data_IF_338352571067
#
_entry.id   IF_338352571067
#
_cell.length_a   1.000
_cell.length_b   1.000
_cell.length_c   1.000
_cell.angle_alpha   90.00
_cell.angle_beta   90.00
_cell.angle_gamma   90.00
#
_symmetry.space_group_name_H-M   'P 1'
#
loop_
_entity.id
_entity.type
_entity.pdbx_description
1 polymer ?
#
# COMPACT_ATOMS: atom_id res chain seq x y z
N UNK A 1 -34.95 45.91 -85.56
CA UNK A 1 -35.52 44.89 -86.59
C UNK A 1 -35.50 43.13 -85.89
N UNK A 2 -36.12 42.29 -86.62
CA UNK A 2 -36.96 41.19 -86.56
C UNK A 2 -35.74 40.53 -86.43
N UNK A 3 -36.17 39.26 -86.20
CA UNK A 3 -35.58 37.69 -86.19
C UNK A 3 -35.78 36.76 -84.83
N UNK A 4 -36.83 35.53 -84.83
CA UNK A 4 -36.82 34.69 -84.10
C UNK A 4 -36.41 34.02 -83.13
N UNK A 5 -37.71 33.25 -82.48
CA UNK A 5 -37.00 32.02 -80.85
C UNK A 5 -36.69 30.69 -81.68
N UNK A 6 -37.12 29.88 -80.92
CA UNK A 6 -38.29 29.64 -80.20
C UNK A 6 -37.70 28.59 -78.53
N UNK A 7 -39.10 28.42 -77.99
CA UNK A 7 -39.37 27.71 -77.00
C UNK A 7 -38.42 26.09 -76.17
N UNK A 8 -38.60 26.43 -75.28
CA UNK A 8 -38.86 24.81 -74.67
C UNK A 8 -39.01 24.83 -73.12
N UNK A 9 -40.20 24.20 -73.31
CA UNK A 9 -41.50 23.91 -71.92
C UNK A 9 -41.11 23.05 -70.54
N UNK A 10 -40.89 23.65 -69.60
CA UNK A 10 -41.27 22.76 -68.22
C UNK A 10 -40.49 21.32 -68.01
N UNK A 11 -39.84 21.09 -66.89
CA UNK A 11 -40.81 21.09 -65.99
C UNK A 11 -40.47 20.92 -63.90
N UNK A 12 -40.79 21.96 -63.61
CA UNK A 12 -40.64 22.24 -61.57
C UNK A 12 -41.18 21.04 -61.42
N UNK A 13 -41.05 20.68 -60.02
CA UNK A 13 -41.23 21.54 -58.58
C UNK A 13 -40.37 20.91 -57.41
N UNK A 14 -40.47 21.90 -56.29
CA UNK A 14 -41.07 23.03 -55.67
C UNK A 14 -39.89 23.92 -54.71
N UNK A 15 -39.57 25.32 -54.74
CA UNK A 15 -39.15 26.10 -53.68
C UNK A 15 -38.50 25.51 -52.53
N UNK A 16 -37.60 26.66 -52.54
CA UNK A 16 -37.05 27.06 -51.60
C UNK A 16 -36.94 28.54 -50.79
N UNK A 17 -37.40 28.71 -49.66
CA UNK A 17 -37.45 30.23 -49.08
C UNK A 17 -36.44 30.35 -47.86
N UNK A 18 -35.24 30.84 -47.86
CA UNK A 18 -34.64 31.59 -46.45
C UNK A 18 -35.58 32.60 -45.81
N UNK A 19 -35.11 32.01 -44.15
CA UNK A 19 -36.10 32.99 -43.60
C UNK A 19 -34.19 33.59 -42.64
N UNK A 20 -33.96 35.00 -42.83
CA UNK A 20 -33.36 35.98 -42.30
C UNK A 20 -33.59 36.13 -40.18
N UNK A 21 -32.48 35.83 -39.74
CA UNK A 21 -33.02 35.99 -37.93
C UNK A 21 -31.30 37.00 -38.10
N UNK A 22 -31.82 38.04 -37.32
CA UNK A 22 -30.72 39.29 -36.79
C UNK A 22 -30.74 38.48 -35.20
N UNK A 23 -29.62 39.35 -34.54
CA UNK A 23 -29.54 38.91 -33.24
C UNK A 23 -30.40 40.72 -32.88
N UNK A 24 -30.74 40.52 -31.73
CA UNK A 24 -30.29 41.28 -30.03
C UNK A 24 -31.44 40.98 -29.15
N UNK A 25 -31.02 40.99 -27.90
CA UNK A 25 -31.05 41.29 -26.70
C UNK A 25 -32.90 40.77 -25.90
N UNK A 26 -32.80 40.19 -25.00
CA UNK A 26 -32.83 40.88 -23.42
C UNK A 26 -33.75 39.63 -22.45
N UNK A 27 -33.21 39.70 -21.49
CA UNK A 27 -33.67 39.11 -19.74
C UNK A 27 -34.84 38.32 -19.76
N UNK A 28 -34.68 37.26 -19.57
CA UNK A 28 -36.02 36.81 -18.28
C UNK A 28 -34.82 36.46 -16.91
N UNK A 29 -35.26 36.54 -16.23
CA UNK A 29 -34.44 36.00 -14.42
C UNK A 29 -35.40 34.85 -14.06
N UNK A 30 -34.48 33.87 -14.47
CA UNK A 30 -34.93 32.68 -13.33
C UNK A 30 -33.64 32.99 -12.15
N UNK A 31 -34.56 32.99 -11.42
CA UNK A 31 -33.72 32.86 -9.73
C UNK A 31 -33.62 31.10 -8.98
N UNK A 32 -32.33 30.43 -9.58
CA UNK A 32 -31.95 29.64 -9.14
C UNK A 32 -32.02 29.63 -8.00
N UNK A 33 -32.43 28.73 -7.01
CA UNK A 33 -32.45 28.47 -5.46
C UNK A 33 -31.00 28.20 -5.12
N UNK A 34 -30.23 29.03 -4.41
CA UNK A 34 -29.10 29.00 -3.70
C UNK A 34 -29.08 27.95 -2.58
N UNK A 35 -28.47 26.52 -3.07
CA UNK A 35 -27.97 26.03 -1.87
C UNK A 35 -26.99 24.59 -2.96
N UNK A 36 -25.71 25.20 -2.91
CA UNK A 36 -24.92 23.63 -3.17
C UNK A 36 -23.72 24.35 -2.63
N UNK A 37 -23.15 25.30 -1.67
CA UNK A 37 -22.00 25.54 -1.70
C UNK A 37 -20.98 24.15 -0.56
N UNK A 38 -20.30 23.92 -1.57
CA UNK A 38 -19.01 23.50 -1.56
C UNK A 38 -18.85 22.41 0.09
N UNK A 39 -18.87 21.04 -0.19
CA UNK A 39 -18.46 20.93 1.56
C UNK A 39 -17.32 20.54 2.12
N UNK A 40 -16.39 21.03 1.78
CA UNK A 40 -15.08 21.14 1.96
C UNK A 40 -15.05 22.09 3.16
N UNK A 41 -15.44 23.00 3.69
CA UNK A 41 -15.27 24.07 4.46
C UNK A 41 -15.75 24.09 5.98
N UNK A 42 -16.55 22.99 6.35
CA UNK A 42 -17.58 22.59 7.45
C UNK A 42 -16.27 22.25 8.65
N UNK A 43 -16.14 22.48 9.61
CA UNK A 43 -15.54 22.51 10.76
C UNK A 43 -16.23 21.21 11.59
N UNK A 44 -16.93 20.80 11.33
CA UNK A 44 -17.11 18.97 11.16
C UNK A 44 -17.66 18.44 10.68
N UNK A 45 -16.96 17.12 9.89
CA UNK A 45 -17.78 16.03 8.72
C UNK A 45 -19.02 15.28 9.48
N UNK A 46 -20.03 15.62 8.53
CA UNK A 46 -21.34 14.73 8.94
C UNK A 46 -20.93 13.69 9.23
N UNK A 47 -21.23 13.04 10.40
CA UNK A 47 -21.38 11.83 10.88
C UNK A 47 -22.31 10.36 10.19
N UNK A 48 -22.33 9.57 9.61
CA UNK A 48 -22.88 8.10 9.03
C UNK A 48 -23.15 7.21 10.42
N UNK A 49 -24.06 6.98 10.36
CA UNK A 49 -24.18 5.42 11.13
C UNK A 49 -23.78 4.42 10.43
N UNK A 50 -23.54 3.21 10.77
CA UNK A 50 -22.90 2.20 10.19
C UNK A 50 -24.15 1.49 9.47
N UNK A 51 -25.35 1.79 10.70
CA UNK A 51 -26.65 0.95 9.90
C UNK A 51 -26.94 1.53 9.08
N UNK A 52 -27.32 2.82 8.49
CA UNK A 52 -27.29 3.86 7.02
C UNK A 52 -26.18 3.45 5.84
N UNK A 53 -24.85 2.91 6.31
CA UNK A 53 -24.49 2.31 5.17
C UNK A 53 -24.32 1.04 4.80
N UNK A 54 -25.72 0.17 5.53
CA UNK A 54 -25.48 -0.91 5.08
C UNK A 54 -26.20 -1.37 3.86
N UNK A 55 -26.57 -0.29 3.28
CA UNK A 55 -26.89 -0.68 1.54
C UNK A 55 -26.08 -0.78 0.65
N UNK A 56 -25.13 -0.25 1.10
CA UNK A 56 -23.81 0.26 0.23
C UNK A 56 -22.61 -0.64 0.80
N UNK A 57 -22.79 -1.22 1.54
CA UNK A 57 -21.16 -2.26 2.09
C UNK A 57 -21.79 -3.97 2.19
N UNK A 58 -20.67 -4.09 1.26
CA UNK A 58 -20.51 -5.68 1.58
C UNK A 58 -20.00 -6.67 2.58
N UNK A 59 -20.45 -7.67 3.05
CA UNK A 59 -19.54 -8.26 3.84
C UNK A 59 -19.23 -9.57 3.67
N UNK A 60 -17.94 -9.99 5.04
CA UNK A 60 -17.78 -11.28 4.09
C UNK A 60 -16.86 -12.01 5.69
N UNK A 61 -17.77 -12.83 6.03
CA UNK A 61 -17.53 -13.95 7.03
C UNK A 61 -17.44 -15.35 6.60
N UNK A 62 -16.61 -16.11 7.55
CA UNK A 62 -16.40 -17.48 7.39
C UNK A 62 -16.45 -17.91 8.16
N UNK A 63 -16.76 -18.95 8.56
CA UNK A 63 -17.00 -19.99 9.67
C UNK A 63 -15.71 -20.35 10.50
N UNK A 64 -15.28 -20.02 11.40
CA UNK A 64 -14.04 -20.52 12.30
C UNK A 64 -13.03 -19.55 11.90
N UNK A 65 -12.81 -18.44 10.43
CA UNK A 65 -12.05 -17.47 10.64
C UNK A 65 -11.81 -16.36 11.39
N UNK A 66 -11.31 -15.89 11.89
CA UNK A 66 -10.64 -14.77 12.63
C UNK A 66 -9.27 -14.17 12.19
N UNK A 67 -9.31 -12.56 12.21
CA UNK A 67 -8.05 -11.65 11.91
C UNK A 67 -7.75 -11.65 10.60
N UNK A 68 -8.14 -11.32 9.47
CA UNK A 68 -9.01 -10.90 8.08
C UNK A 68 -7.47 -9.57 8.30
N UNK A 69 -6.32 -9.73 8.48
CA UNK A 69 -5.37 -8.75 8.50
C UNK A 69 -4.29 -8.31 7.48
N UNK A 70 -4.74 -9.11 6.06
CA UNK A 70 -3.44 -9.25 4.78
C UNK A 70 -4.75 -8.73 4.10
N UNK A 71 -4.55 -7.69 2.74
CA UNK A 71 -5.54 -7.67 1.85
C UNK A 71 -4.67 -7.54 0.52
N UNK A 72 -4.83 -7.85 -0.42
CA UNK A 72 -3.73 -7.74 -1.41
C UNK A 72 -4.87 -7.89 -2.86
N UNK A 73 -5.34 -6.52 -3.42
CA UNK A 73 -6.26 -6.14 -4.86
C UNK A 73 -5.19 -6.59 -6.10
N UNK A 74 -6.12 -7.46 -6.35
CA UNK A 74 -5.79 -8.01 -8.02
C UNK A 74 -6.71 -7.36 -8.84
N UNK A 75 -6.75 -5.61 -9.26
CA UNK A 75 -8.25 -5.37 -10.44
C UNK A 75 -7.80 -6.17 -11.75
N UNK A 76 -6.77 -6.43 -12.31
CA UNK A 76 -6.47 -7.22 -13.58
C UNK A 76 -7.51 -8.60 -13.37
N UNK A 77 -7.92 -9.09 -12.43
CA UNK A 77 -8.56 -10.51 -12.37
C UNK A 77 -9.88 -10.15 -11.82
N UNK A 78 -10.35 -8.72 -11.59
CA UNK A 78 -11.12 -8.77 -10.29
C UNK A 78 -11.51 -9.33 -9.11
N UNK A 79 -10.26 -9.22 -8.32
CA UNK A 79 -10.61 -10.56 -7.10
C UNK A 79 -9.37 -9.45 -6.02
N UNK A 80 -10.11 -10.02 -4.89
CA UNK A 80 -9.47 -9.51 -3.40
C UNK A 80 -8.67 -10.72 -2.82
N UNK A 81 -7.55 -10.85 -2.56
CA UNK A 81 -6.94 -11.64 -1.76
C UNK A 81 -7.22 -11.73 -0.39
N UNK A 82 -7.35 -12.34 0.63
CA UNK A 82 -7.68 -12.16 1.92
C UNK A 82 -6.21 -13.00 2.82
N UNK A 83 -5.61 -12.35 3.20
CA UNK A 83 -4.85 -13.51 4.54
C UNK A 83 -5.34 -13.23 5.94
N UNK A 84 -6.30 -14.88 6.59
CA UNK A 84 -6.68 -14.33 7.34
C UNK A 84 -5.89 -15.57 8.65
N UNK A 85 -6.40 -15.42 9.94
CA UNK A 85 -6.10 -16.74 10.53
C UNK A 85 -6.19 -18.15 10.19
N UNK A 86 -5.38 -19.33 9.99
CA UNK A 86 -5.30 -20.47 9.38
C UNK A 86 -6.06 -20.47 8.15
N UNK A 87 -6.49 -19.41 7.16
CA UNK A 87 -7.56 -19.31 6.13
C UNK A 87 -6.20 -17.83 5.23
N UNK A 88 -7.03 -18.94 3.66
CA UNK A 88 -6.49 -17.51 2.42
C UNK A 88 -8.10 -17.35 1.92
N UNK A 89 -8.22 -16.63 1.52
CA UNK A 89 -9.55 -16.06 0.18
C UNK A 89 -9.10 -15.92 -0.72
N UNK A 90 -10.06 -15.99 -1.87
CA UNK A 90 -10.14 -15.15 -2.93
C UNK A 90 -11.59 -14.95 -3.08
N UNK A 91 -11.37 -13.36 -3.26
CA UNK A 91 -13.21 -12.91 -2.75
C UNK A 91 -13.25 -12.15 -4.26
N UNK A 92 -14.58 -11.46 -4.99
CA UNK A 92 -14.62 -10.90 -5.96
C UNK A 92 -14.71 -9.47 -5.35
N UNK A 93 -13.88 -8.88 -6.18
CA UNK A 93 -13.28 -6.85 -6.00
C UNK A 93 -14.71 -5.99 -6.01
N UNK A 94 -15.83 -6.76 -6.64
CA UNK A 94 -17.35 -6.10 -6.90
C UNK A 94 -18.08 -6.10 -5.87
N UNK A 95 -18.44 -7.25 -5.37
CA UNK A 95 -19.21 -7.71 -4.27
C UNK A 95 -18.48 -8.19 -3.11
N UNK A 96 -17.55 -8.59 -3.32
CA UNK A 96 -16.48 -9.78 -1.76
C UNK A 96 -17.55 -10.80 -1.38
N UNK A 97 -17.85 -11.59 -2.63
CA UNK A 97 -18.17 -12.53 -2.83
C UNK A 97 -17.55 -13.68 -2.38
N UNK A 98 -17.26 -15.25 -2.05
CA UNK A 98 -16.65 -15.98 -2.11
C UNK A 98 -16.08 -16.30 -3.25
N UNK A 99 -14.88 -16.42 -3.88
CA UNK A 99 -14.54 -17.50 -4.98
C UNK A 99 -13.87 -18.94 -4.83
N UNK A 100 -12.82 -18.56 -3.45
CA UNK A 100 -12.07 -19.54 -2.69
C UNK A 100 -11.65 -19.44 -1.13
N UNK A 101 -12.12 -20.56 -0.73
CA UNK A 101 -11.69 -20.71 1.19
C UNK A 101 -10.30 -21.82 0.57
N UNK A 102 -9.44 -21.73 1.30
CA UNK A 102 -8.09 -22.70 1.31
C UNK A 102 -7.31 -22.36 2.59
N UNK A 103 -8.13 -23.33 3.57
CA UNK A 103 -6.98 -23.56 4.61
C UNK A 103 -5.66 -23.32 4.95
N UNK A 104 -4.59 -23.14 5.70
CA UNK A 104 -3.89 -22.72 5.36
C UNK A 104 -3.00 -23.23 7.27
N UNK A 105 -3.63 -23.86 7.93
CA UNK A 105 -3.73 -24.00 9.13
C UNK A 105 -2.21 -24.66 9.01
N UNK A 106 -1.43 -24.06 10.90
CA UNK A 106 0.05 -24.60 11.68
C UNK A 106 -0.90 -26.30 11.30
N UNK A 107 0.20 -27.15 11.57
CA UNK A 107 -0.01 -28.68 11.76
C UNK A 107 0.03 -29.08 13.30
N UNK A 108 -0.29 -30.23 13.60
CA UNK A 108 -0.32 -30.22 14.93
C UNK A 108 0.65 -30.40 15.97
N UNK A 109 1.73 -30.91 15.07
CA UNK A 109 3.25 -31.11 15.96
C UNK A 109 3.82 -29.29 15.82
N UNK A 110 3.83 -28.76 14.87
CA UNK A 110 4.25 -27.37 15.26
C UNK A 110 3.29 -26.72 16.21
N UNK A 111 1.65 -26.53 16.51
CA UNK A 111 1.61 -26.31 17.38
C UNK A 111 1.42 -26.82 18.80
N UNK A 112 1.75 -28.04 18.83
CA UNK A 112 2.36 -28.54 20.24
C UNK A 112 3.61 -28.27 20.47
N UNK A 113 4.66 -28.10 19.46
CA UNK A 113 5.69 -27.54 19.73
C UNK A 113 5.84 -26.01 19.97
N UNK A 114 5.07 -25.50 19.41
CA UNK A 114 4.86 -23.64 20.35
C UNK A 114 4.25 -23.71 21.54
N UNK A 115 3.27 -24.65 21.99
CA UNK A 115 2.74 -24.75 22.93
C UNK A 115 3.40 -25.09 24.31
N UNK A 116 4.49 -26.36 24.08
CA UNK A 116 5.54 -26.36 24.60
C UNK A 116 6.89 -25.34 25.18
N UNK A 117 6.67 -24.29 24.42
CA UNK A 117 7.61 -23.49 24.30
C UNK A 117 6.84 -22.33 25.07
N UNK A 118 5.61 -23.02 26.00
CA UNK A 118 5.07 -21.81 26.91
C UNK A 118 3.81 -20.85 26.03
N UNK A 119 3.41 -20.95 25.11
CA UNK A 119 2.80 -19.82 24.40
C UNK A 119 1.31 -20.37 24.12
N UNK A 120 0.33 -19.84 24.18
CA UNK A 120 -0.93 -19.84 24.30
C UNK A 120 -1.34 -21.00 22.87
N UNK A 121 -2.87 -21.33 22.97
CA UNK A 121 -2.99 -22.18 21.71
C UNK A 121 -3.74 -20.78 21.06
N UNK A 122 -4.11 -19.57 21.01
CA UNK A 122 -4.65 -18.64 20.33
C UNK A 122 -3.20 -18.09 19.22
N UNK A 123 -2.23 -18.42 20.01
CA UNK A 123 -0.68 -17.93 19.71
C UNK A 123 -0.40 -18.80 18.62
N UNK A 124 -0.57 -20.19 19.09
CA UNK A 124 -0.22 -21.31 18.43
C UNK A 124 -0.68 -21.20 17.08
N UNK A 125 -1.24 -20.52 16.26
CA UNK A 125 -1.80 -20.58 14.83
C UNK A 125 -1.05 -19.69 13.82
N UNK A 126 -1.55 -20.39 12.60
CA UNK A 126 -0.75 -19.78 11.39
C UNK A 126 -1.64 -18.34 10.81
N UNK A 127 -1.04 -16.84 11.84
CA UNK A 127 -1.39 -15.59 11.12
C UNK A 127 -0.84 -15.38 9.92
N UNK A 128 -1.56 -14.80 8.59
CA UNK A 128 -1.32 -14.40 7.10
C UNK A 128 -0.17 -12.79 7.91
N UNK A 129 0.94 -12.54 7.22
CA UNK A 129 1.17 -11.08 7.78
C UNK A 129 1.87 -10.92 6.65
N UNK A 130 2.17 -11.57 5.38
CA UNK A 130 2.73 -10.78 4.20
C UNK A 130 1.95 -11.47 3.03
N UNK A 131 1.59 -10.88 2.15
CA UNK A 131 1.04 -11.37 1.21
C UNK A 131 0.69 -10.21 -0.12
N UNK A 132 1.60 -10.61 -0.53
CA UNK A 132 2.19 -9.56 -2.22
C UNK A 132 1.71 -10.50 -3.31
N UNK A 133 0.31 -10.09 -4.05
CA UNK A 133 0.36 -10.24 -5.75
C UNK A 133 1.44 -9.47 -6.78
N UNK A 134 2.37 -10.75 -7.25
CA UNK A 134 3.50 -10.49 -8.36
C UNK A 134 3.38 -11.62 -9.55
N UNK A 135 2.69 -10.63 -10.35
CA UNK A 135 2.04 -11.18 -11.74
C UNK A 135 0.92 -12.30 -11.50
N UNK A 136 1.53 -13.48 -12.04
CA UNK A 136 0.46 -14.61 -11.89
C UNK A 136 0.70 -15.75 -10.82
N UNK A 137 1.95 -15.18 -9.73
CA UNK A 137 2.16 -15.67 -8.06
C UNK A 137 1.38 -14.63 -6.94
N UNK A 138 1.18 -15.26 -5.94
CA UNK A 138 0.69 -14.78 -4.59
C UNK A 138 2.35 -15.40 -3.81
N UNK A 139 2.70 -13.91 -3.43
CA UNK A 139 3.74 -14.76 -2.24
C UNK A 139 3.13 -14.53 -1.06
N UNK A 140 3.28 -15.22 -0.17
CA UNK A 140 2.61 -15.17 0.78
C UNK A 140 3.16 -15.96 2.57
N UNK A 141 3.36 -14.62 3.28
CA UNK A 141 4.26 -15.28 4.71
C UNK A 141 2.85 -15.76 6.17
N UNK A 142 3.31 -16.65 6.61
CA UNK A 142 2.72 -16.69 8.14
C UNK A 142 3.50 -16.85 9.10
N UNK A 143 2.87 -16.73 10.54
CA UNK A 143 3.71 -16.87 11.80
C UNK A 143 3.71 -18.65 11.95
N UNK A 144 3.11 -19.29 11.57
CA UNK A 144 2.85 -20.77 11.40
C UNK A 144 3.35 -21.52 12.78
N UNK A 145 2.51 -20.96 13.99
CA UNK A 145 2.77 -20.85 15.37
C UNK A 145 3.83 -21.35 15.72
N UNK A 146 4.53 -19.96 15.85
CA UNK A 146 5.74 -19.31 16.12
C UNK A 146 7.29 -20.62 15.15
N UNK A 147 6.82 -20.93 14.26
CA UNK A 147 7.83 -21.43 13.24
C UNK A 147 6.99 -20.84 11.98
N UNK A 148 7.63 -19.37 11.66
CA UNK A 148 7.62 -18.40 10.12
C UNK A 148 7.60 -19.62 8.73
N UNK A 149 6.69 -19.87 7.82
CA UNK A 149 6.96 -20.26 6.60
C UNK A 149 6.22 -19.02 5.82
N UNK A 150 6.98 -19.38 4.55
CA UNK A 150 6.09 -18.51 2.88
C UNK A 150 5.60 -19.70 2.69
N UNK A 151 5.02 -19.11 1.19
CA UNK A 151 4.72 -20.04 0.11
C UNK A 151 4.41 -18.98 -1.22
N UNK A 152 5.10 -19.24 -2.12
CA UNK A 152 4.33 -19.37 -3.62
C UNK A 152 3.25 -19.85 -4.40
N UNK A 153 3.02 -19.06 -4.49
CA UNK A 153 0.76 -20.01 -4.68
C UNK A 153 0.37 -19.48 -5.89
N UNK A 154 -0.71 -20.18 -6.90
CA UNK A 154 -0.83 -19.69 -8.33
C UNK A 154 -1.64 -18.63 -8.08
N UNK A 155 -2.33 -17.70 -8.10
CA UNK A 155 -3.22 -16.53 -7.74
C UNK A 155 -4.48 -16.42 -8.31
N UNK A 156 -5.04 -17.36 -9.42
CA UNK A 156 -6.35 -18.06 -9.97
C UNK A 156 -6.39 -20.01 -9.13
N UNK A 157 -5.48 -20.31 -8.26
CA UNK A 157 -5.35 -21.28 -7.01
C UNK A 157 -4.97 -21.25 -6.03
N UNK A 158 -5.58 -20.56 -4.80
CA UNK A 158 -4.41 -20.60 -3.77
C UNK A 158 -4.43 -21.62 -3.12
N UNK A 159 -5.11 -23.27 -3.68
CA UNK A 159 -4.52 -24.17 -3.28
C UNK A 159 -3.15 -24.89 -3.40
N UNK A 160 -2.94 -24.44 -4.86
CA UNK A 160 -1.99 -24.99 -5.44
C UNK A 160 -0.44 -24.22 -5.29
N UNK A 161 0.19 -24.96 -4.27
CA UNK A 161 1.57 -24.18 -3.70
C UNK A 161 2.66 -24.55 -4.55
N UNK A 162 3.21 -23.76 -5.83
CA UNK A 162 4.36 -23.65 -6.25
C UNK A 162 5.65 -24.36 -5.58
N UNK A 163 5.83 -22.92 -4.35
CA UNK A 163 7.29 -23.13 -3.73
C UNK A 163 6.56 -23.20 -2.30
N UNK A 164 7.56 -23.33 -1.19
CA UNK A 164 7.71 -23.39 0.26
C UNK A 164 8.77 -22.90 0.70
N UNK A 165 8.98 -21.88 0.92
CA UNK A 165 10.51 -21.82 1.58
C UNK A 165 10.37 -21.36 3.44
N UNK A 166 11.90 -21.00 3.87
CA UNK A 166 11.63 -20.86 4.99
C UNK A 166 11.50 -19.40 5.20
N UNK A 167 10.47 -19.16 6.54
CA UNK A 167 9.81 -17.77 6.60
C UNK A 167 10.90 -16.56 7.75
N UNK A 168 11.86 -17.37 8.22
CA UNK A 168 12.76 -16.75 9.49
C UNK A 168 13.47 -15.71 8.35
N UNK A 169 13.31 -14.20 8.94
CA UNK A 169 13.35 -12.83 8.36
C UNK A 169 12.47 -12.10 7.00
N UNK A 170 11.59 -13.32 6.87
CA UNK A 170 10.40 -12.70 6.02
C UNK A 170 9.04 -12.29 6.58
N UNK A 171 8.94 -13.02 8.01
CA UNK A 171 7.44 -13.51 8.82
C UNK A 171 8.26 -12.99 10.20
N UNK A 172 7.55 -12.52 11.09
CA UNK A 172 7.41 -12.88 12.49
C UNK A 172 7.31 -14.21 13.20
N UNK A 173 7.49 -13.98 14.41
CA UNK A 173 7.16 -15.94 15.30
C UNK A 173 6.01 -15.19 16.19
N UNK A 174 5.68 -14.20 16.42
CA UNK A 174 4.66 -13.92 17.11
C UNK A 174 4.06 -12.91 16.30
N UNK A 175 2.43 -13.06 15.86
CA UNK A 175 1.18 -12.62 15.82
C UNK A 175 0.98 -11.37 15.38
N UNK A 176 1.42 -10.65 17.10
CA UNK A 176 1.41 -9.20 17.72
C UNK A 176 2.67 -8.32 16.63
N UNK A 177 3.62 -8.78 16.64
CA UNK A 177 4.44 -8.14 16.08
C UNK A 177 4.37 -7.53 14.17
N UNK A 178 4.31 -6.35 14.06
CA UNK A 178 4.10 -5.54 13.23
C UNK A 178 5.56 -5.82 12.19
N UNK A 179 4.85 -6.06 10.77
CA UNK A 179 5.86 -6.82 9.94
C UNK A 179 5.49 -6.21 8.38
N UNK A 180 6.46 -5.54 7.30
CA UNK A 180 6.11 -5.70 6.20
C UNK A 180 6.96 -5.99 5.20
N UNK A 181 6.89 -5.94 3.72
CA UNK A 181 7.68 -6.73 2.78
C UNK A 181 7.05 -6.03 1.46
N UNK A 182 7.95 -5.82 0.58
CA UNK A 182 8.07 -5.55 -0.65
C UNK A 182 8.86 -6.92 -1.93
N UNK A 183 8.37 -6.89 -2.70
CA UNK A 183 8.99 -7.57 -4.10
C UNK A 183 9.32 -6.89 -4.93
N UNK A 184 10.63 -6.43 -5.48
CA UNK A 184 11.08 -5.74 -6.62
C UNK A 184 10.59 -5.81 -8.00
N UNK A 185 10.97 -5.41 -8.78
CA UNK A 185 10.91 -5.68 -10.10
C UNK A 185 11.57 -6.33 -10.66
N UNK A 186 12.35 -6.74 -10.23
CA UNK A 186 13.93 -7.95 -9.86
C UNK A 186 13.38 -9.32 -9.23
N UNK A 187 12.45 -9.31 -8.44
CA UNK A 187 12.07 -10.63 -7.93
C UNK A 187 12.49 -10.76 -6.57
N UNK A 188 13.52 -9.90 -6.20
CA UNK A 188 14.03 -9.89 -4.89
C UNK A 188 13.05 -8.96 -3.49
N UNK A 189 13.07 -10.00 -2.85
CA UNK A 189 11.81 -9.30 -1.09
C UNK A 189 13.16 -8.75 -0.46
N UNK A 190 12.52 -7.66 -0.31
CA UNK A 190 12.71 -6.96 0.71
C UNK A 190 11.61 -6.66 2.25
N UNK A 191 12.09 -7.16 3.36
CA UNK A 191 11.10 -7.70 4.07
C UNK A 191 11.43 -6.86 5.76
N UNK A 192 10.82 -6.04 6.30
CA UNK A 192 11.31 -5.39 7.94
C UNK A 192 10.15 -6.52 8.91
N UNK A 193 10.88 -6.93 9.65
CA UNK A 193 10.48 -8.13 10.73
C UNK A 193 11.25 -8.01 11.99
N UNK A 194 10.80 -8.61 12.72
CA UNK A 194 11.55 -9.46 13.61
C UNK A 194 11.46 -10.62 13.19
N UNK A 195 13.35 -11.30 13.69
CA UNK A 195 14.15 -12.26 13.11
C UNK A 195 13.77 -13.58 14.29
N UNK A 196 14.12 -12.98 15.75
CA UNK A 196 14.45 -14.10 16.32
C UNK A 196 12.85 -14.72 17.03
N UNK A 197 12.76 -15.84 17.81
CA UNK A 197 11.60 -16.19 18.53
C UNK A 197 11.40 -14.99 19.68
N UNK A 198 12.01 -14.42 20.43
CA UNK A 198 12.12 -13.67 21.45
C UNK A 198 11.76 -12.00 21.41
N UNK A 199 11.28 -11.59 20.28
CA UNK A 199 11.22 -10.30 19.39
C UNK A 199 11.97 -8.94 19.81
N UNK A 200 13.21 -9.62 20.04
CA UNK A 200 14.67 -8.66 19.73
C UNK A 200 15.51 -8.32 19.15
N UNK A 201 15.34 -8.98 17.81
CA UNK A 201 16.18 -8.71 16.64
C UNK A 201 15.57 -7.87 15.53
N UNK A 202 14.85 -7.11 15.46
CA UNK A 202 14.68 -6.72 14.42
C UNK A 202 15.37 -5.82 13.13
N UNK A 203 14.83 -6.53 12.43
CA UNK A 203 15.64 -6.52 10.95
C UNK A 203 15.22 -5.55 9.42
N UNK A 204 15.65 -5.23 9.06
CA UNK A 204 15.62 -4.76 7.23
C UNK A 204 16.16 -5.76 6.66
N UNK A 205 15.54 -6.87 5.88
CA UNK A 205 16.31 -7.96 5.30
C UNK A 205 16.49 -8.04 3.48
N UNK A 206 16.86 -8.45 2.98
CA UNK A 206 16.94 -8.80 1.42
C UNK A 206 17.21 -10.35 1.07
N UNK A 207 15.70 -10.66 0.25
CA UNK A 207 16.40 -12.05 -0.24
C UNK A 207 15.73 -12.69 -1.39
N UNK A 208 15.60 -13.72 -1.56
CA UNK A 208 15.42 -14.51 -2.99
C UNK A 208 15.15 -13.98 -4.54
N UNK A 209 16.21 -13.32 -4.80
CA UNK A 209 17.21 -12.59 -5.73
C UNK A 209 18.53 -12.53 -5.98
N UNK A 210 19.22 -12.22 -7.25
CA UNK A 210 20.84 -12.76 -7.24
C UNK A 210 21.44 -12.14 -6.58
N UNK A 211 21.36 -10.20 -6.17
CA UNK A 211 21.99 -9.71 -4.84
C UNK A 211 22.43 -10.98 -3.42
N UNK A 212 23.52 -10.45 -3.03
CA UNK A 212 23.75 -11.52 -1.25
C UNK A 212 22.58 -10.84 -0.94
N UNK A 213 22.20 -11.35 -0.14
CA UNK A 213 21.02 -11.36 1.87
C UNK A 213 22.34 -10.56 2.21
N UNK A 214 21.56 -9.41 2.36
CA UNK A 214 22.01 -8.21 3.21
C UNK A 214 21.00 -8.24 4.72
N UNK A 215 21.25 -7.63 5.92
CA UNK A 215 20.50 -7.02 7.17
C UNK A 215 21.29 -5.79 7.40
N UNK A 216 19.92 -5.58 8.20
CA UNK A 216 20.82 -3.93 8.86
C UNK A 216 21.38 -5.08 10.34
N UNK A 217 22.15 -3.93 10.74
CA UNK A 217 23.19 -3.96 12.14
C UNK A 217 22.41 -4.93 12.76
N UNK A 218 23.00 -5.39 13.74
CA UNK A 218 22.23 -6.55 14.63
C UNK A 218 22.45 -5.63 16.23
N UNK A 219 21.50 -5.79 16.74
CA UNK A 219 21.50 -5.12 18.17
C UNK A 219 22.27 -3.52 18.14
N UNK A 220 22.24 -3.01 17.42
CA UNK A 220 22.47 -1.63 17.36
C UNK A 220 21.23 -0.46 17.03
N UNK A 221 21.18 0.04 18.00
CA UNK A 221 20.50 1.31 18.66
C UNK A 221 20.05 2.33 17.06
N UNK A 222 21.15 2.65 17.03
CA UNK A 222 21.35 4.13 15.62
C UNK A 222 20.65 3.06 14.40
N UNK A 223 20.24 2.00 14.26
CA UNK A 223 20.08 1.97 13.17
C UNK A 223 18.52 0.77 13.11
N UNK A 224 18.48 0.69 14.61
CA UNK A 224 16.68 0.41 14.92
C UNK A 224 16.72 -0.25 16.16
N UNK A 225 15.59 0.57 16.65
CA UNK A 225 15.51 0.47 18.37
C UNK A 225 14.07 0.50 18.61
N UNK A 226 13.79 -0.71 19.01
CA UNK A 226 12.51 -1.42 19.02
C UNK A 226 11.60 -0.88 18.13
N UNK A 227 11.56 -1.11 16.67
CA UNK A 227 11.07 -0.50 15.67
C UNK A 227 9.46 -1.47 15.53
N UNK A 228 8.17 -0.58 14.94
CA UNK A 228 7.45 -1.21 14.65
C UNK A 228 7.05 -1.02 13.04
N UNK A 229 7.27 -1.49 12.60
CA UNK A 229 7.21 -1.77 11.13
C UNK A 229 5.56 -1.50 10.21
N UNK A 230 5.63 -0.63 9.20
CA UNK A 230 4.27 0.34 9.10
C UNK A 230 4.29 -0.36 7.66
N UNK A 231 5.39 -0.30 6.15
CA UNK A 231 5.16 -0.26 5.05
C UNK A 231 6.68 -0.08 4.62
N UNK A 232 6.28 -0.78 3.50
CA UNK A 232 7.43 -0.91 2.29
C UNK A 232 7.15 -1.11 1.32
N UNK A 233 8.23 -0.22 -0.06
CA UNK A 233 7.80 0.29 -1.08
C UNK A 233 9.00 0.07 -1.73
N UNK A 234 9.03 -0.56 -2.88
CA UNK A 234 9.61 -0.26 -4.45
C UNK A 234 9.57 1.01 -5.21
N UNK A 235 10.56 1.72 -4.99
CA UNK A 235 10.14 2.94 -6.06
C UNK A 235 11.88 3.71 -6.61
N UNK A 236 11.51 3.56 -8.03
CA UNK A 236 13.32 4.13 -8.54
C UNK A 236 14.31 2.81 -8.20
N UNK A 237 15.40 3.27 -7.57
CA UNK A 237 16.47 3.22 -7.62
C UNK A 237 16.76 2.01 -5.82
N UNK A 238 16.35 2.96 -5.45
CA UNK A 238 15.66 2.53 -3.63
C UNK A 238 14.76 1.61 -3.31
N UNK A 239 14.73 0.77 -1.86
CA UNK A 239 13.37 0.36 -1.41
C UNK A 239 13.34 1.44 0.09
N UNK A 240 11.89 1.74 -0.03
CA UNK A 240 11.37 2.46 0.83
C UNK A 240 11.09 1.51 2.45
N UNK A 241 11.19 1.98 3.45
CA UNK A 241 10.34 1.36 4.87
C UNK A 241 10.30 2.76 5.65
N UNK A 242 8.75 2.62 6.31
CA UNK A 242 7.98 3.05 7.20
C UNK A 242 7.97 2.49 8.33
N UNK A 243 8.63 2.99 9.53
CA UNK A 243 8.63 2.57 10.89
C UNK A 243 8.30 3.50 11.89
N UNK A 244 7.99 3.19 12.70
CA UNK A 244 8.20 3.80 14.30
C UNK A 244 8.84 3.30 15.41
N UNK A 245 10.14 4.31 15.89
CA UNK A 245 10.85 3.98 16.80
C UNK A 245 11.01 4.57 17.87
N UNK A 246 11.33 3.99 19.02
CA UNK A 246 11.99 4.87 20.47
C UNK A 246 13.41 5.69 19.67
N UNK A 247 13.21 6.96 19.73
CA UNK A 247 13.99 7.97 19.70
C UNK A 247 15.33 7.67 20.57
N UNK A 248 16.48 7.88 19.57
CA UNK A 248 17.60 7.74 20.50
C UNK A 248 18.50 9.26 20.20
N UNK A 249 18.31 10.48 19.64
CA UNK A 249 18.68 11.62 19.78
C UNK A 249 17.92 12.41 20.39
N UNK A 250 17.01 12.28 21.20
CA UNK A 250 16.46 12.30 22.45
C UNK A 250 16.67 12.24 23.84
N UNK A 251 17.56 13.12 24.54
CA UNK A 251 17.65 12.69 25.96
C UNK A 251 16.70 12.41 27.14
N UNK A 252 15.32 13.21 26.88
CA UNK A 252 14.56 13.20 27.61
C UNK A 252 13.42 12.38 27.77
N UNK A 253 13.66 11.46 28.18
CA UNK A 253 12.63 10.37 28.13
C UNK A 253 12.22 9.50 26.67
N UNK A 254 11.59 8.46 27.17
CA UNK A 254 10.93 7.33 25.77
C UNK A 254 9.77 8.05 24.88
N UNK A 255 10.88 8.87 24.17
CA UNK A 255 9.81 9.08 22.82
C UNK A 255 10.12 8.41 21.74
N UNK A 256 8.52 8.19 21.06
CA UNK A 256 8.49 7.48 20.03
C UNK A 256 8.39 8.34 18.35
N UNK A 257 9.48 7.89 17.52
CA UNK A 257 9.32 8.68 15.99
C UNK A 257 8.91 7.93 14.99
N UNK A 258 8.62 8.61 14.23
CA UNK A 258 7.90 8.21 12.76
C UNK A 258 8.94 8.42 12.03
N UNK A 259 9.67 7.57 10.99
CA UNK A 259 10.66 7.14 10.02
C UNK A 259 10.01 7.15 8.92
N UNK A 260 10.95 7.14 7.79
CA UNK A 260 11.24 6.72 6.43
C UNK A 260 12.64 6.52 6.49
N UNK A 261 13.00 4.71 6.03
CA UNK A 261 14.36 4.55 5.90
C UNK A 261 14.46 3.68 4.52
N UNK A 262 15.73 4.20 4.37
CA UNK A 262 15.88 3.53 2.49
C UNK A 262 17.01 2.55 2.74
N UNK A 263 17.30 1.88 1.55
CA UNK A 263 17.91 0.84 1.13
C UNK A 263 18.29 1.42 -0.48
N UNK A 264 19.89 1.05 -1.18
CA UNK A 264 19.91 1.04 -2.67
C UNK A 264 19.44 -0.50 -3.40
N UNK A 265 19.38 -0.88 -4.13
CA UNK A 265 18.87 -2.28 -4.85
C UNK A 265 19.88 -2.52 -5.14
N UNK A 266 20.72 -2.15 -5.45
CA UNK A 266 22.90 -2.58 -5.93
C UNK A 266 23.26 -2.75 -4.93
N UNK A 267 22.78 -2.06 -3.39
CA UNK A 267 23.93 -2.35 -2.44
C UNK A 267 24.49 -4.05 -2.34
N UNK A 268 25.82 -4.38 -2.09
CA UNK A 268 25.98 -5.82 -2.17
C UNK A 268 26.73 -6.07 -0.84
N UNK A 269 26.79 -4.58 -0.17
CA UNK A 269 27.11 -4.76 1.30
C UNK A 269 28.97 -4.80 1.36
N UNK A 270 29.70 -4.74 2.10
CA UNK A 270 30.85 -4.04 2.50
C UNK A 270 31.73 -5.64 2.68
N UNK A 271 32.63 -5.49 2.20
CA UNK A 271 34.17 -6.40 1.51
C UNK A 271 34.15 -6.95 2.71
N UNK A 272 34.83 -6.47 4.31
CA UNK A 272 35.37 -6.40 5.62
C UNK A 272 34.63 -6.03 6.47
N UNK A 273 34.51 -4.46 6.68
CA UNK A 273 33.48 -4.30 7.36
C UNK A 273 31.80 -4.36 6.99
N UNK A 274 31.44 -4.78 7.77
CA UNK A 274 29.51 -4.92 7.47
C UNK A 274 29.65 -5.67 6.07
N UNK A 275 30.02 -6.52 6.01
CA UNK A 275 30.00 -8.17 5.33
C UNK A 275 27.93 -8.70 5.72
N UNK A 276 27.59 -9.34 4.57
CA UNK A 276 26.64 -8.95 4.81
C UNK A 276 25.05 -8.38 5.52
N UNK A 277 25.23 -6.88 5.72
CA UNK A 277 25.20 -5.87 6.17
C UNK A 277 24.88 -5.07 5.10
N UNK A 278 23.90 -3.71 5.14
CA UNK A 278 23.75 -2.91 4.02
C UNK A 278 24.97 -1.72 4.40
N UNK A 279 25.39 -1.08 3.42
CA UNK A 279 26.04 -0.24 3.06
C UNK A 279 25.43 1.36 2.77
N UNK A 280 24.23 0.78 2.47
CA UNK A 280 23.52 2.23 1.73
C UNK A 280 22.16 1.91 2.68
N UNK A 281 22.14 1.78 3.62
CA UNK A 281 20.85 2.13 4.77
C UNK A 281 21.28 3.24 5.17
N UNK A 282 20.00 4.07 5.41
CA UNK A 282 19.94 5.63 5.91
C UNK A 282 18.28 5.71 6.39
N UNK A 283 18.14 6.94 7.70
CA UNK A 283 17.36 6.38 8.18
C UNK A 283 16.59 8.18 8.22
N UNK A 284 15.36 8.81 8.16
CA UNK A 284 15.44 10.11 8.11
C UNK A 284 13.85 10.23 9.29
N UNK A 285 13.74 11.07 9.81
CA UNK A 285 12.40 11.69 10.80
C UNK A 285 11.35 12.18 10.58
N UNK A 286 10.30 11.54 10.22
CA UNK A 286 8.82 12.28 9.76
C UNK A 286 8.65 13.08 10.63
N UNK A 287 7.89 14.43 10.29
CA UNK A 287 7.37 15.12 11.23
C UNK A 287 6.04 15.70 10.96
N UNK A 288 5.14 14.96 11.39
CA UNK A 288 3.99 15.69 11.13
C UNK A 288 2.85 16.62 12.58
N UNK A 289 3.99 17.33 12.76
CA UNK A 289 3.38 18.00 14.04
C UNK A 289 2.83 19.45 13.47
N UNK A 290 1.73 20.07 13.65
CA UNK A 290 1.27 21.30 13.30
C UNK A 290 1.69 22.53 14.20
N UNK A 291 2.32 23.33 13.73
CA UNK A 291 2.63 25.03 14.78
C UNK A 291 1.54 24.80 15.93
N UNK A 292 1.96 25.13 16.98
CA UNK A 292 1.12 25.57 17.85
C UNK A 292 -0.08 24.07 18.59
N UNK A 293 0.28 23.21 18.30
CA UNK A 293 -0.20 21.18 18.93
C UNK A 293 0.85 20.89 19.19
N UNK A 294 0.66 20.24 20.54
CA UNK A 294 1.40 18.77 20.97
C UNK A 294 1.86 18.28 19.79
N UNK A 295 3.36 17.38 19.35
CA UNK A 295 3.08 16.73 18.51
C UNK A 295 2.24 15.16 18.45
N UNK A 296 1.47 14.74 17.42
CA UNK A 296 0.66 13.86 17.09
C UNK A 296 1.54 12.69 16.90
N UNK A 297 1.98 11.86 17.42
CA UNK A 297 2.73 11.11 17.27
C UNK A 297 1.95 9.50 15.90
N UNK A 298 1.14 9.47 15.70
CA UNK A 298 0.46 8.76 14.98
C UNK A 298 0.00 8.78 13.71
N UNK A 299 1.26 8.76 13.24
CA UNK A 299 0.75 7.78 11.49
C UNK A 299 0.69 6.42 11.48
N UNK A 300 -0.87 6.03 11.38
CA UNK A 300 -0.78 4.63 11.62
C UNK A 300 -0.59 3.70 10.30
N UNK A 301 -0.98 4.64 8.81
CA UNK A 301 -0.85 4.06 7.68
C UNK A 301 -0.48 5.04 6.69
N UNK A 302 0.43 4.81 5.95
CA UNK A 302 0.92 5.64 4.77
C UNK A 302 0.22 4.96 3.43
N UNK A 303 0.06 5.47 2.26
CA UNK A 303 -0.22 5.45 0.86
C UNK A 303 0.51 6.61 -0.43
N UNK A 304 1.47 5.78 -1.01
CA UNK A 304 1.77 6.84 -1.65
C UNK A 304 1.08 7.13 -3.30
N UNK A 305 0.67 8.36 -3.41
CA UNK A 305 0.08 8.45 -4.93
C UNK A 305 0.65 8.60 -5.91
N UNK A 306 0.07 7.38 -6.84
CA UNK A 306 0.65 7.09 -8.45
C UNK A 306 1.33 8.61 -8.91
N UNK A 307 1.74 9.08 -9.27
CA UNK A 307 2.47 10.31 -10.14
C UNK A 307 1.31 10.81 -11.34
N UNK A 308 0.34 11.34 -11.17
CA UNK A 308 -0.49 11.61 -12.56
C UNK A 308 0.19 12.75 -13.48
N UNK A 309 0.63 12.46 -14.73
CA UNK A 309 1.10 13.15 -15.58
C UNK A 309 0.35 14.37 -15.65
N UNK A 310 1.04 15.71 -15.97
CA UNK A 310 -0.05 16.75 -15.74
C UNK A 310 -0.75 16.84 -17.00
N UNK A 311 -2.29 17.44 -16.88
CA UNK A 311 -2.95 18.34 -17.92
C UNK A 311 -3.26 19.43 -16.50
N UNK A 312 -3.08 20.51 -16.98
CA UNK A 312 -3.28 21.57 -16.73
C UNK A 312 -4.80 22.02 -15.78
N UNK A 313 -4.48 23.00 -14.76
CA UNK A 313 -5.51 23.92 -14.38
C UNK A 313 -5.97 22.93 -12.85
N UNK A 314 -5.93 23.89 -11.84
CA UNK A 314 -5.92 23.93 -10.44
C UNK A 314 -7.07 23.18 -9.47
N UNK A 315 -6.66 22.84 -8.77
CA UNK A 315 -7.69 23.38 -7.22
C UNK A 315 -6.49 23.35 -6.46
N UNK A 316 -6.34 24.36 -5.72
CA UNK A 316 -5.60 24.40 -4.28
C UNK A 316 -6.17 24.10 -2.89
N UNK A 317 -5.63 23.12 -2.67
CA UNK A 317 -5.52 22.54 -1.09
C UNK A 317 -4.86 21.03 -0.97
N UNK A 318 -3.93 20.39 -1.66
CA UNK A 318 -3.46 19.29 -1.80
C UNK A 318 -1.88 19.87 -1.58
N UNK A 319 -1.58 20.71 -0.46
CA UNK A 319 -0.24 20.66 -0.04
C UNK A 319 0.79 19.94 0.92
N UNK A 320 0.43 19.66 1.98
CA UNK A 320 0.63 18.89 3.35
C UNK A 320 1.06 17.52 3.40
N UNK A 321 0.80 17.03 2.71
CA UNK A 321 1.53 15.11 2.34
C UNK A 321 2.33 15.38 1.24
N UNK A 322 1.64 15.68 -0.05
CA UNK A 322 2.76 15.80 -1.19
C UNK A 322 4.25 16.84 -0.68
N UNK A 323 4.21 18.08 0.39
CA UNK A 323 5.28 18.59 0.72
C UNK A 323 6.01 17.85 1.57
N UNK A 324 5.27 16.83 2.27
CA UNK A 324 6.28 16.29 3.47
C UNK A 324 7.15 14.59 2.55
N UNK A 325 6.46 13.95 1.73
CA UNK A 325 6.81 12.81 0.91
C UNK A 325 8.14 13.61 0.01
N UNK A 326 7.50 15.32 -0.58
CA UNK A 326 9.09 15.70 -1.62
C UNK A 326 10.04 16.43 -0.51
N UNK A 327 9.74 16.69 0.74
CA UNK A 327 10.68 17.48 1.37
C UNK A 327 11.40 16.47 2.28
N UNK A 328 10.94 15.25 2.47
CA UNK A 328 12.38 14.13 3.34
C UNK A 328 12.89 13.79 2.10
N UNK A 329 11.96 13.38 0.66
CA UNK A 329 12.62 13.22 -0.40
C UNK A 329 13.92 14.00 -1.66
N UNK A 330 13.54 15.13 -0.90
CA UNK A 330 14.25 16.49 -1.24
C UNK A 330 15.47 16.42 -0.58
N UNK A 331 15.63 16.04 0.79
CA UNK A 331 16.38 15.79 1.92
C UNK A 331 17.29 15.22 1.43
N UNK A 332 16.79 13.61 0.67
CA UNK A 332 17.43 12.29 0.71
C UNK A 332 17.94 12.46 -0.30
N UNK A 333 17.70 13.54 -1.20
CA UNK A 333 17.92 12.95 -2.83
C UNK A 333 19.60 14.35 -3.06
N UNK A 334 19.96 15.15 -2.04
CA UNK A 334 20.49 16.42 -1.77
C UNK A 334 21.85 15.59 -1.60
N UNK A 335 22.58 14.69 -2.17
CA UNK A 335 24.12 14.51 -1.80
C UNK A 335 24.66 14.58 -3.53
N UNK A 336 25.04 15.69 -3.57
CA UNK A 336 26.28 16.21 -5.21
C UNK A 336 26.68 15.13 -4.75
N UNK A 337 27.09 15.61 -6.44
CA UNK A 337 28.47 14.19 -7.13
C UNK A 337 29.42 15.31 -6.44
N UNK A 338 30.26 15.14 -6.00
CA UNK A 338 31.67 15.24 -5.52
C UNK A 338 32.34 15.43 -6.87
N UNK A 339 32.97 16.40 -7.83
CA UNK A 339 33.36 15.83 -9.08
C UNK A 339 35.54 15.30 -8.80
#
# INVERSE_FOLDING_TARGET
>A
MVVLGPLAITLLPPSLALLVFHLSSSQDVFSEPSSEQQPCGLREHPTVAFADLKPWVSNFTYPGARDFSQLALDPSRNQLIVGARNYLFRLSLANVSLLQATEWASNEDTRRSCQSKGKTEEECQNYVRVLIVAGRKVFMCGTNAFSPVCSSRQVGNLSRTMEKINGVARCPYDPRHNSTAVISSQGELYAATVIDFSGRDPAIYRSLGSGPPLRTAQYNSKWLNEPNFVAAYDIGLFAYFFLRENAVEHDCGRTVYSRVARVCKNDVGGRFLLEDTWTTFMKARLNCSRPGCLPVAAQKSCWPRPAREPLLEEVQEHTQTQSQLATATKRMLGCGIIN
#
